data_IF_704690731440
#
_entry.id   IF_704690731440
#
_cell.length_a   1.000
_cell.length_b   1.000
_cell.length_c   1.000
_cell.angle_alpha   90.00
_cell.angle_beta   90.00
_cell.angle_gamma   90.00
#
_symmetry.space_group_name_H-M   'P 1'
#
loop_
_entity.id
_entity.type
_entity.pdbx_description
1 polymer ?
2 water ?
#
# COMPACT_ATOMS: atom_id res chain seq x y z
N UNK A 1 -1.95 -11.57 -6.05
CA UNK A 1 -0.58 -11.21 -6.42
C UNK A 1 0.11 -10.39 -5.32
N UNK A 2 -0.58 -9.39 -4.79
CA UNK A 2 0.00 -8.48 -3.82
C UNK A 2 -1.13 -7.98 -2.91
N UNK A 3 -0.76 -7.34 -1.79
CA UNK A 3 -1.75 -6.81 -0.83
C UNK A 3 -1.45 -5.33 -0.65
N UNK A 4 -2.41 -4.61 -0.10
CA UNK A 4 -2.30 -3.17 0.22
C UNK A 4 -2.46 -3.02 1.73
N UNK A 5 -1.60 -2.20 2.34
CA UNK A 5 -1.69 -1.88 3.77
C UNK A 5 -1.76 -0.36 3.96
N UNK A 6 -2.68 0.09 4.81
CA UNK A 6 -2.82 1.50 5.24
C UNK A 6 -2.40 1.62 6.71
N UNK A 7 -1.39 2.43 6.98
CA UNK A 7 -0.88 2.74 8.33
C UNK A 7 -1.76 3.88 8.90
N UNK A 8 -2.51 3.59 9.95
CA UNK A 8 -3.31 4.57 10.71
C UNK A 8 -4.07 5.45 9.72
N UNK A 9 -4.91 4.88 8.83
CA UNK A 9 -5.69 5.70 7.90
C UNK A 9 -6.63 6.68 8.62
N UNK A 10 -6.89 7.86 8.03
CA UNK A 10 -7.54 9.03 8.70
C UNK A 10 -8.96 9.26 8.15
N UNK A 11 -9.14 9.22 6.82
CA UNK A 11 -10.38 9.67 6.11
C UNK A 11 -11.13 8.44 5.60
N UNK A 12 -12.27 8.10 6.21
CA UNK A 12 -13.09 6.91 5.87
C UNK A 12 -13.41 6.81 4.37
N UNK A 13 -13.92 7.87 3.69
CA UNK A 13 -14.23 7.76 2.27
C UNK A 13 -13.07 7.21 1.43
N UNK A 14 -11.82 7.58 1.77
CA UNK A 14 -10.61 7.09 1.06
C UNK A 14 -10.51 5.58 1.26
N UNK A 15 -10.68 5.10 2.49
CA UNK A 15 -10.59 3.66 2.83
C UNK A 15 -11.69 2.91 2.07
N UNK A 16 -12.87 3.52 1.93
CA UNK A 16 -13.97 3.00 1.10
C UNK A 16 -13.55 2.80 -0.34
N UNK A 17 -12.98 3.84 -0.95
CA UNK A 17 -12.49 3.78 -2.34
C UNK A 17 -11.41 2.69 -2.47
N UNK A 18 -10.50 2.59 -1.50
CA UNK A 18 -9.37 1.62 -1.56
C UNK A 18 -9.90 0.17 -1.45
N UNK A 19 -10.98 -0.05 -0.70
CA UNK A 19 -11.65 -1.40 -0.62
C UNK A 19 -12.15 -1.81 -2.01
N UNK A 20 -12.82 -0.91 -2.74
CA UNK A 20 -13.31 -1.18 -4.11
C UNK A 20 -12.09 -1.43 -4.99
N UNK A 21 -11.08 -0.58 -4.86
CA UNK A 21 -9.85 -0.69 -5.67
C UNK A 21 -9.23 -2.08 -5.48
N UNK A 22 -9.14 -2.55 -4.23
CA UNK A 22 -8.56 -3.87 -3.89
C UNK A 22 -9.32 -5.00 -4.62
N UNK A 23 -10.65 -4.92 -4.70
CA UNK A 23 -11.48 -5.91 -5.42
C UNK A 23 -11.12 -5.91 -6.91
N UNK A 24 -10.88 -4.74 -7.51
CA UNK A 24 -10.57 -4.63 -8.96
C UNK A 24 -9.25 -5.29 -9.31
N UNK A 25 -8.26 -5.29 -8.41
CA UNK A 25 -6.91 -5.83 -8.73
C UNK A 25 -6.59 -7.10 -7.94
N UNK A 26 -7.52 -7.60 -7.15
CA UNK A 26 -7.34 -8.90 -6.47
C UNK A 26 -6.51 -8.79 -5.22
N UNK A 27 -6.30 -7.59 -4.66
CA UNK A 27 -5.46 -7.40 -3.44
C UNK A 27 -6.35 -7.57 -2.21
N UNK A 28 -5.81 -8.08 -1.11
CA UNK A 28 -6.43 -7.95 0.23
C UNK A 28 -5.92 -6.65 0.89
N UNK A 29 -6.73 -6.07 1.77
CA UNK A 29 -6.48 -4.77 2.45
C UNK A 29 -6.16 -5.01 3.92
N UNK A 30 -5.04 -4.46 4.39
CA UNK A 30 -4.57 -4.48 5.79
C UNK A 30 -4.70 -3.07 6.35
N UNK A 31 -5.39 -2.91 7.47
CA UNK A 31 -5.56 -1.61 8.19
C UNK A 31 -4.77 -1.71 9.49
N UNK A 32 -3.75 -0.88 9.67
CA UNK A 32 -2.92 -0.88 10.90
C UNK A 32 -3.47 0.20 11.85
N UNK A 33 -3.96 -0.23 13.00
CA UNK A 33 -4.61 0.64 14.02
C UNK A 33 -3.58 1.56 14.66
N UNK A 34 -3.98 2.68 15.31
CA UNK A 34 -5.38 3.13 15.32
C UNK A 34 -5.87 3.79 14.02
N UNK A 35 -7.14 3.53 13.68
CA UNK A 35 -7.88 4.21 12.58
C UNK A 35 -8.37 5.58 13.07
N UNK A 36 -8.54 6.54 12.16
CA UNK A 36 -9.14 7.85 12.44
C UNK A 36 -10.66 7.83 12.33
N UNK A 37 -11.28 6.64 12.25
CA UNK A 37 -12.74 6.47 12.04
C UNK A 37 -13.13 5.12 12.64
N UNK A 38 -14.43 4.90 12.89
CA UNK A 38 -14.97 3.57 13.32
C UNK A 38 -15.21 2.76 12.04
N UNK A 39 -15.03 1.44 12.09
CA UNK A 39 -15.29 0.52 10.94
C UNK A 39 -16.11 -0.68 11.45
N UNK A 53 -17.26 -7.59 0.70
CA UNK A 53 -17.19 -6.24 1.33
C UNK A 53 -15.90 -6.15 2.17
N UNK A 54 -16.02 -6.25 3.50
CA UNK A 54 -14.89 -6.32 4.47
C UNK A 54 -14.28 -7.74 4.49
N UNK A 55 -14.72 -8.66 3.60
CA UNK A 55 -14.26 -10.07 3.54
C UNK A 55 -12.75 -10.11 3.21
N UNK A 56 -12.24 -9.09 2.53
CA UNK A 56 -10.80 -9.01 2.18
C UNK A 56 -10.06 -8.04 3.12
N UNK A 57 -10.68 -7.55 4.20
CA UNK A 57 -10.07 -6.51 5.09
C UNK A 57 -9.65 -7.09 6.44
N UNK A 58 -8.39 -6.90 6.83
CA UNK A 58 -7.83 -7.40 8.11
C UNK A 58 -7.30 -6.22 8.92
N UNK A 59 -7.67 -6.14 10.20
CA UNK A 59 -7.17 -5.07 11.12
C UNK A 59 -6.03 -5.66 11.93
N UNK A 60 -4.94 -4.89 12.10
CA UNK A 60 -3.79 -5.21 12.96
C UNK A 60 -3.64 -4.15 14.07
N UNK A 61 -3.35 -4.60 15.30
CA UNK A 61 -3.28 -3.75 16.53
C UNK A 61 -2.19 -2.70 16.35
N UNK A 62 -1.11 -3.05 15.65
CA UNK A 62 0.05 -2.15 15.46
C UNK A 62 0.96 -2.73 14.38
N UNK A 63 1.99 -1.99 14.01
CA UNK A 63 2.93 -2.36 12.93
C UNK A 63 3.56 -3.73 13.24
N UNK A 64 4.02 -3.94 14.48
CA UNK A 64 4.72 -5.21 14.82
C UNK A 64 3.74 -6.39 14.66
N UNK A 65 2.48 -6.26 15.07
CA UNK A 65 1.45 -7.30 14.88
C UNK A 65 1.27 -7.57 13.37
N UNK A 66 1.27 -6.53 12.55
CA UNK A 66 1.17 -6.63 11.07
C UNK A 66 2.34 -7.48 10.56
N UNK A 67 3.57 -7.18 10.99
CA UNK A 67 4.76 -7.99 10.62
C UNK A 67 4.61 -9.43 11.14
N UNK A 68 4.12 -9.62 12.37
CA UNK A 68 3.95 -10.98 12.95
C UNK A 68 2.95 -11.77 12.08
N UNK A 69 1.88 -11.12 11.60
CA UNK A 69 0.87 -11.77 10.73
C UNK A 69 1.49 -12.18 9.38
N UNK A 70 2.35 -11.34 8.80
CA UNK A 70 2.96 -11.57 7.45
C UNK A 70 3.98 -12.74 7.46
N UNK A 71 4.77 -12.84 8.53
CA UNK A 71 5.83 -13.86 8.74
C UNK A 71 5.25 -15.27 8.59
N UNK A 72 4.04 -15.48 9.08
CA UNK A 72 3.36 -16.79 9.06
C UNK A 72 2.74 -17.08 7.70
N UNK A 73 2.71 -16.10 6.77
CA UNK A 73 1.91 -16.24 5.53
C UNK A 73 2.78 -16.20 4.28
N UNK A 74 4.01 -16.69 4.41
CA UNK A 74 4.90 -16.97 3.28
C UNK A 74 5.70 -15.74 2.89
N UNK A 75 6.13 -15.70 1.63
CA UNK A 75 7.06 -14.67 1.08
C UNK A 75 6.37 -13.30 1.09
N UNK A 76 7.10 -12.27 1.50
CA UNK A 76 6.57 -10.89 1.41
C UNK A 76 7.74 -9.92 1.42
N UNK A 77 7.47 -8.74 0.87
CA UNK A 77 8.28 -7.51 1.00
C UNK A 77 7.31 -6.34 1.18
N UNK A 78 7.66 -5.46 2.12
CA UNK A 78 6.94 -4.18 2.35
C UNK A 78 7.57 -3.07 1.51
N UNK A 79 6.80 -2.52 0.58
CA UNK A 79 7.15 -1.34 -0.26
C UNK A 79 6.43 -0.12 0.31
N UNK A 80 7.18 0.85 0.81
CA UNK A 80 6.60 2.00 1.52
C UNK A 80 6.53 3.19 0.55
N UNK A 81 5.33 3.73 0.38
CA UNK A 81 5.09 4.97 -0.41
C UNK A 81 5.65 6.16 0.38
N UNK A 82 6.74 6.78 -0.08
CA UNK A 82 7.36 7.94 0.60
C UNK A 82 7.99 8.89 -0.42
N UNK A 83 8.09 10.19 -0.10
CA UNK A 83 8.85 11.15 -0.93
C UNK A 83 10.35 11.02 -0.62
N UNK A 84 10.74 10.27 0.42
CA UNK A 84 12.13 10.26 0.95
C UNK A 84 12.96 9.20 0.23
N UNK A 85 13.01 9.28 -1.09
CA UNK A 85 13.69 8.29 -1.94
C UNK A 85 13.90 8.94 -3.29
N UNK A 86 14.85 8.44 -4.07
CA UNK A 86 15.08 8.83 -5.49
C UNK A 86 14.35 7.85 -6.43
N UNK A 87 13.97 6.67 -5.95
CA UNK A 87 13.39 5.62 -6.82
C UNK A 87 11.88 5.74 -6.94
N UNK A 88 11.34 5.65 -8.16
CA UNK A 88 9.88 5.80 -8.37
C UNK A 88 9.26 4.40 -8.41
N UNK A 89 7.93 4.37 -8.43
CA UNK A 89 7.12 3.14 -8.29
C UNK A 89 7.40 2.19 -9.49
N UNK A 90 7.83 2.73 -10.63
CA UNK A 90 8.16 1.95 -11.87
C UNK A 90 9.55 1.31 -11.77
N UNK A 91 10.47 1.84 -10.96
CA UNK A 91 11.86 1.33 -10.82
C UNK A 91 11.87 0.08 -9.94
N UNK A 92 10.95 -0.05 -8.98
CA UNK A 92 10.82 -1.26 -8.16
C UNK A 92 10.41 -2.41 -9.08
N UNK A 93 10.82 -3.63 -8.73
CA UNK A 93 10.47 -4.88 -9.44
C UNK A 93 9.64 -5.73 -8.47
N UNK A 94 8.33 -5.78 -8.69
CA UNK A 94 7.36 -6.39 -7.74
C UNK A 94 7.35 -7.91 -7.97
N UNK A 95 6.98 -8.63 -6.93
CA UNK A 95 6.86 -10.10 -6.94
C UNK A 95 5.59 -10.45 -6.20
N UNK A 96 5.12 -11.66 -6.43
CA UNK A 96 4.00 -12.21 -5.63
C UNK A 96 4.35 -12.12 -4.14
N UNK A 97 3.40 -11.70 -3.31
CA UNK A 97 3.59 -11.55 -1.86
C UNK A 97 3.94 -10.13 -1.45
N UNK A 98 4.24 -9.24 -2.39
CA UNK A 98 4.58 -7.83 -2.05
C UNK A 98 3.37 -7.17 -1.38
N UNK A 99 3.67 -6.26 -0.47
CA UNK A 99 2.66 -5.48 0.28
C UNK A 99 2.94 -4.00 0.01
N UNK A 100 1.95 -3.27 -0.51
CA UNK A 100 2.10 -1.82 -0.81
C UNK A 100 1.56 -1.05 0.40
N UNK A 101 2.46 -0.43 1.15
CA UNK A 101 2.17 0.29 2.43
C UNK A 101 2.13 1.81 2.22
N UNK A 102 1.09 2.43 2.75
CA UNK A 102 0.78 3.88 2.66
C UNK A 102 0.43 4.40 4.04
N UNK A 103 0.99 5.56 4.36
CA UNK A 103 0.66 6.30 5.58
C UNK A 103 -0.51 7.23 5.31
N UNK A 104 -0.98 7.95 6.35
CA UNK A 104 -2.09 8.88 6.19
C UNK A 104 -1.75 9.91 5.11
N UNK A 105 -2.77 10.44 4.46
CA UNK A 105 -2.56 11.39 3.34
C UNK A 105 -1.76 12.61 3.81
N UNK A 106 -2.06 13.15 4.99
CA UNK A 106 -1.47 14.46 5.40
C UNK A 106 -0.13 14.32 6.15
N UNK A 107 0.27 13.11 6.56
CA UNK A 107 1.45 12.85 7.45
C UNK A 107 2.44 11.87 6.80
N UNK A 108 2.00 10.94 5.97
CA UNK A 108 2.90 9.89 5.44
C UNK A 108 3.34 8.93 6.54
N UNK A 109 4.37 8.13 6.29
CA UNK A 109 4.76 7.07 7.25
C UNK A 109 5.82 7.63 8.17
N UNK A 110 5.85 7.16 9.42
CA UNK A 110 6.92 7.53 10.32
C UNK A 110 8.30 6.97 9.94
N UNK A 111 9.33 7.70 10.38
CA UNK A 111 10.75 7.44 10.03
C UNK A 111 11.11 6.01 10.46
N UNK A 112 10.64 5.58 11.64
CA UNK A 112 10.98 4.25 12.24
C UNK A 112 10.45 3.10 11.34
N UNK A 113 9.36 3.31 10.62
CA UNK A 113 8.86 2.34 9.61
C UNK A 113 9.73 2.42 8.36
N UNK A 114 9.88 3.60 7.77
CA UNK A 114 10.60 3.80 6.49
C UNK A 114 12.03 3.28 6.63
N UNK A 115 12.70 3.61 7.73
CA UNK A 115 14.15 3.32 7.86
C UNK A 115 14.35 1.82 8.15
N UNK A 116 13.30 1.07 8.51
CA UNK A 116 13.37 -0.40 8.73
C UNK A 116 13.51 -1.16 7.40
N UNK A 117 13.31 -0.49 6.27
CA UNK A 117 13.21 -1.11 4.94
C UNK A 117 14.45 -0.82 4.12
N UNK A 118 14.89 -1.78 3.30
CA UNK A 118 15.88 -1.50 2.26
C UNK A 118 15.47 -0.28 1.43
N UNK A 119 16.46 0.46 0.93
CA UNK A 119 16.27 1.67 0.10
C UNK A 119 15.45 1.32 -1.15
N UNK A 120 15.60 0.12 -1.72
CA UNK A 120 14.88 -0.29 -2.96
C UNK A 120 13.39 -0.60 -2.67
N UNK A 121 12.96 -0.64 -1.41
CA UNK A 121 11.53 -0.88 -1.05
C UNK A 121 10.87 0.44 -0.63
N UNK A 122 11.53 1.56 -0.93
CA UNK A 122 11.01 2.92 -0.64
C UNK A 122 10.65 3.48 -2.00
N UNK A 123 9.39 3.83 -2.24
CA UNK A 123 9.02 4.26 -3.61
C UNK A 123 8.28 5.59 -3.54
N UNK A 124 8.58 6.46 -4.49
CA UNK A 124 7.87 7.74 -4.62
C UNK A 124 7.19 7.77 -5.99
N UNK A 125 6.05 8.42 -6.05
CA UNK A 125 5.26 8.57 -7.29
C UNK A 125 5.74 9.88 -7.91
N UNK A 126 6.05 9.94 -9.21
CA UNK A 126 6.47 11.21 -9.81
C UNK A 126 5.40 12.29 -9.64
N UNK A 127 5.82 13.54 -9.57
CA UNK A 127 4.86 14.67 -9.48
C UNK A 127 5.52 15.94 -9.99
N UNK A 128 4.69 16.84 -10.51
CA UNK A 128 5.10 18.16 -11.02
C UNK A 128 5.54 19.01 -9.82
N UNK A 129 6.51 19.93 -9.98
CA UNK A 129 6.85 20.84 -8.88
C UNK A 129 5.59 21.62 -8.46
N UNK A 130 5.45 21.98 -7.19
CA UNK A 130 4.33 22.85 -6.70
C UNK A 130 2.96 22.18 -6.82
N UNK A 131 2.86 20.88 -7.08
CA UNK A 131 1.56 20.16 -6.96
C UNK A 131 1.31 19.85 -5.47
N UNK A 132 0.03 19.90 -5.05
CA UNK A 132 -0.49 19.31 -3.78
C UNK A 132 -0.26 17.78 -3.75
N UNK A 133 -0.09 17.18 -2.56
CA UNK A 133 -0.14 15.71 -2.34
C UNK A 133 -1.29 15.09 -3.15
N UNK A 134 -1.14 13.83 -3.56
CA UNK A 134 -2.23 13.05 -4.21
C UNK A 134 -3.27 12.69 -3.16
N UNK A 135 -4.54 12.69 -3.52
CA UNK A 135 -5.53 11.90 -2.77
C UNK A 135 -4.97 10.47 -2.59
N UNK A 136 -4.98 9.97 -1.35
CA UNK A 136 -4.44 8.65 -0.98
C UNK A 136 -4.96 7.54 -1.91
N UNK A 137 -6.26 7.46 -2.15
CA UNK A 137 -6.82 6.37 -2.98
C UNK A 137 -6.24 6.44 -4.41
N UNK A 138 -5.96 7.63 -4.96
CA UNK A 138 -5.35 7.76 -6.31
C UNK A 138 -3.91 7.26 -6.26
N UNK A 139 -3.16 7.57 -5.19
CA UNK A 139 -1.79 7.08 -4.99
C UNK A 139 -1.81 5.54 -4.91
N UNK A 140 -2.76 4.94 -4.17
CA UNK A 140 -2.89 3.46 -4.10
C UNK A 140 -3.15 2.90 -5.50
N UNK A 141 -4.10 3.48 -6.24
CA UNK A 141 -4.48 2.98 -7.58
C UNK A 141 -3.24 2.99 -8.47
N UNK A 142 -2.47 4.07 -8.44
CA UNK A 142 -1.25 4.24 -9.30
C UNK A 142 -0.23 3.14 -8.96
N UNK A 143 0.09 2.96 -7.68
CA UNK A 143 1.12 1.95 -7.36
C UNK A 143 0.57 0.53 -7.58
N UNK A 144 -0.67 0.26 -7.17
CA UNK A 144 -1.30 -1.07 -7.32
C UNK A 144 -1.33 -1.45 -8.81
N UNK A 145 -1.68 -0.53 -9.70
CA UNK A 145 -1.80 -0.89 -11.13
C UNK A 145 -0.41 -1.03 -11.77
N UNK A 146 0.62 -0.39 -11.22
CA UNK A 146 2.00 -0.60 -11.75
C UNK A 146 2.48 -1.99 -11.31
N UNK A 147 2.26 -2.39 -10.06
CA UNK A 147 2.61 -3.75 -9.59
C UNK A 147 1.88 -4.77 -10.46
N UNK A 148 0.59 -4.58 -10.66
CA UNK A 148 -0.23 -5.55 -11.42
C UNK A 148 0.26 -5.62 -12.87
N UNK A 149 0.66 -4.49 -13.46
CA UNK A 149 1.23 -4.47 -14.81
C UNK A 149 2.47 -5.35 -14.86
N UNK A 150 3.38 -5.23 -13.88
CA UNK A 150 4.64 -5.99 -13.90
C UNK A 150 4.30 -7.47 -13.70
N UNK A 151 3.21 -7.79 -13.00
CA UNK A 151 2.80 -9.20 -12.80
C UNK A 151 1.81 -9.64 -13.90
N UNK A 152 1.81 -8.98 -15.07
CA UNK A 152 1.06 -9.40 -16.28
C UNK A 152 -0.46 -9.32 -16.10
N UNK A 153 -0.95 -8.53 -15.14
CA UNK A 153 -2.39 -8.40 -14.79
C UNK A 153 -3.00 -9.79 -14.57
N UNK A 154 -2.23 -10.71 -14.00
CA UNK A 154 -2.69 -12.09 -13.73
C UNK A 154 -4.02 -12.03 -12.96
N UNK A 155 -5.05 -12.68 -13.50
CA UNK A 155 -6.38 -12.80 -12.88
C UNK A 155 -7.41 -11.92 -13.56
N UNK A 156 -7.01 -10.94 -14.37
CA UNK A 156 -7.93 -9.98 -15.03
C UNK A 156 -8.90 -10.74 -15.94
N UNK A 157 -10.15 -10.29 -16.03
CA UNK A 157 -11.20 -10.76 -16.98
C UNK A 157 -10.65 -10.79 -18.40
N UNK A 158 -10.88 -11.85 -19.17
CA UNK A 158 -10.54 -11.92 -20.61
C UNK A 158 -9.04 -12.09 -20.84
N UNK A 159 -8.24 -12.16 -19.77
CA UNK A 159 -6.75 -12.21 -19.82
C UNK A 159 -6.27 -13.64 -19.58
#
# INVERSE_FOLDING_TARGET
>A
MFDIALYEPEIAPNTGNIIRLCANCGANLHLIEPLGFDLEEKKVRRAGLDYHDLARVTRHKNYQAFLDYLEQRGEYRIFACTTKTTGHHVDAQYRQGDVLLFGPETRGLPMEVIESLPMSQRIRIPMMPDARSLNLSNAVAIIAFEAWRQLGFQGAKGHHHHHHG
#
